data_IF_468064459164
#
_entry.id   IF_468064459164
#
_cell.length_a   1.000
_cell.length_b   1.000
_cell.length_c   1.000
_cell.angle_alpha   90.00
_cell.angle_beta   90.00
_cell.angle_gamma   90.00
#
_symmetry.space_group_name_H-M   'P 1'
#
loop_
_entity.id
_entity.type
_entity.pdbx_description
1 polymer ?
#
# COMPACT_ATOMS: atom_id res chain seq x y z
N UNK A 1 10.21 -16.07 -11.91
CA UNK A 1 11.76 -15.40 -11.88
C UNK A 1 12.21 -15.15 -12.89
N UNK A 2 11.93 -14.34 -13.56
CA UNK A 2 12.40 -13.34 -14.76
C UNK A 2 13.79 -13.31 -14.43
N UNK A 3 14.49 -14.13 -15.84
CA UNK A 3 15.77 -14.38 -16.03
C UNK A 3 16.55 -12.72 -16.60
N UNK A 4 16.90 -12.08 -15.36
CA UNK A 4 17.32 -10.70 -15.13
C UNK A 4 18.85 -11.00 -16.56
N UNK A 5 18.82 -11.29 -17.10
CA UNK A 5 20.71 -10.77 -17.72
C UNK A 5 21.33 -9.82 -17.26
N UNK A 6 22.69 -10.07 -16.83
CA UNK A 6 23.52 -9.06 -16.12
C UNK A 6 24.27 -8.40 -17.57
N UNK A 7 23.89 -7.15 -17.57
CA UNK A 7 24.24 -5.78 -18.72
C UNK A 7 25.77 -6.23 -18.43
N UNK A 8 26.74 -6.99 -19.41
CA UNK A 8 27.62 -6.15 -19.65
C UNK A 8 28.59 -5.21 -20.36
N UNK A 9 29.44 -4.34 -20.02
CA UNK A 9 30.04 -3.00 -21.05
C UNK A 9 30.74 -3.75 -21.64
N UNK A 10 30.52 -3.49 -23.09
CA UNK A 10 31.99 -3.90 -24.19
C UNK A 10 32.86 -2.99 -24.23
N UNK A 11 34.39 -3.37 -24.03
CA UNK A 11 35.63 -2.64 -24.22
C UNK A 11 36.14 -1.91 -25.12
N UNK A 12 35.08 -2.60 -26.06
CA UNK A 12 35.19 -1.60 -27.25
C UNK A 12 34.64 -0.83 -28.22
N UNK A 13 33.51 -0.50 -27.41
CA UNK A 13 32.67 0.91 -27.59
C UNK A 13 32.88 1.61 -26.66
N UNK A 14 32.51 3.25 -27.55
CA UNK A 14 32.54 3.78 -26.43
C UNK A 14 31.00 4.04 -25.15
N UNK A 15 31.64 5.46 -24.59
CA UNK A 15 30.36 4.80 -23.11
C UNK A 15 29.03 5.24 -24.07
N UNK A 16 29.11 6.28 -24.75
CA UNK A 16 27.60 6.45 -25.55
C UNK A 16 27.00 5.49 -25.99
N UNK A 17 28.09 4.52 -26.76
CA UNK A 17 27.29 3.45 -27.34
C UNK A 17 27.35 2.46 -26.41
N UNK A 18 27.73 2.05 -25.24
CA UNK A 18 27.50 1.17 -23.93
C UNK A 18 26.14 1.83 -23.12
N UNK A 19 25.79 3.16 -23.18
CA UNK A 19 24.71 3.51 -22.51
C UNK A 19 24.03 3.38 -23.33
N UNK A 20 23.57 3.74 -24.76
CA UNK A 20 22.72 3.25 -25.33
C UNK A 20 22.64 1.59 -25.45
N UNK A 21 23.26 0.79 -25.15
CA UNK A 21 23.33 -0.65 -25.27
C UNK A 21 22.15 -1.14 -23.84
N UNK A 22 22.86 -0.40 -22.66
CA UNK A 22 21.98 -0.76 -21.58
C UNK A 22 20.55 -0.28 -21.97
N UNK A 23 20.33 1.19 -22.27
CA UNK A 23 18.62 1.66 -22.53
C UNK A 23 17.75 0.50 -23.50
N UNK A 24 18.51 0.21 -24.11
CA UNK A 24 18.00 -1.07 -25.86
C UNK A 24 18.03 -1.85 -24.60
N UNK A 25 18.86 -2.69 -24.23
CA UNK A 25 18.71 -3.50 -23.26
C UNK A 25 17.55 -3.93 -22.39
N UNK A 26 17.80 -3.12 -21.71
CA UNK A 26 16.37 -2.91 -20.43
C UNK A 26 15.23 -2.24 -21.55
N UNK A 27 15.19 -1.87 -22.56
CA UNK A 27 14.08 -1.61 -23.07
C UNK A 27 13.24 -2.81 -24.14
N UNK A 28 14.31 -3.64 -24.79
CA UNK A 28 13.51 -4.67 -25.21
C UNK A 28 13.80 -5.96 -24.20
N UNK A 29 14.55 -6.39 -23.90
CA UNK A 29 14.74 -7.74 -22.85
C UNK A 29 14.26 -8.08 -22.00
N UNK A 30 14.25 -7.11 -21.12
CA UNK A 30 13.93 -7.05 -19.62
C UNK A 30 12.14 -6.97 -19.62
N UNK A 31 11.53 -7.65 -18.74
CA UNK A 31 10.17 -7.54 -18.29
C UNK A 31 9.79 -7.38 -17.31
N UNK A 32 10.78 -7.01 -16.65
CA UNK A 32 10.70 -6.67 -15.04
C UNK A 32 9.61 -5.30 -15.55
N UNK A 33 7.96 -5.29 -14.88
CA UNK A 33 7.28 -4.13 -14.95
C UNK A 33 6.09 -5.10 -16.14
N UNK A 34 6.55 -5.76 -16.72
CA UNK A 34 5.54 -6.20 -17.58
C UNK A 34 6.50 -6.79 -19.04
N UNK A 35 5.61 -7.15 -19.80
CA UNK A 35 6.53 -7.35 -21.63
C UNK A 35 5.31 -6.24 -22.22
N UNK A 36 4.26 -5.92 -21.74
CA UNK A 36 3.32 -5.04 -22.54
C UNK A 36 4.09 -3.22 -21.88
N UNK A 37 4.66 -3.34 -20.94
CA UNK A 37 5.16 -1.76 -20.15
C UNK A 37 5.72 -1.07 -21.57
N UNK A 38 4.72 -0.08 -22.24
CA UNK A 38 5.08 0.82 -22.70
C UNK A 38 6.34 1.98 -22.39
N UNK A 39 7.66 1.48 -22.57
CA UNK A 39 8.78 2.16 -22.18
C UNK A 39 8.92 4.07 -22.33
N UNK A 40 8.35 4.54 -23.59
CA UNK A 40 8.07 5.59 -23.87
C UNK A 40 7.64 6.62 -22.56
N UNK A 41 6.67 5.94 -21.88
CA UNK A 41 5.76 6.74 -21.09
C UNK A 41 6.25 7.22 -19.87
N UNK A 42 5.90 8.32 -19.28
CA UNK A 42 6.59 9.15 -18.24
C UNK A 42 6.04 8.51 -16.73
N UNK A 43 5.39 7.98 -16.70
CA UNK A 43 4.39 7.08 -15.77
C UNK A 43 4.09 6.03 -15.72
N UNK A 44 4.78 4.69 -15.07
CA UNK A 44 4.92 3.70 -15.51
C UNK A 44 3.75 2.99 -13.49
N UNK A 45 2.72 2.51 -14.56
CA UNK A 45 2.39 1.58 -13.34
C UNK A 45 2.66 0.01 -12.88
N UNK A 46 3.32 0.07 -11.54
CA UNK A 46 3.98 -0.91 -11.13
C UNK A 46 3.36 -2.09 -10.04
N UNK A 47 2.18 -1.26 -10.00
CA UNK A 47 1.56 -2.18 -8.87
C UNK A 47 1.72 -3.24 -8.87
N UNK A 48 1.24 -4.12 -9.65
CA UNK A 48 1.76 -5.99 -9.64
C UNK A 48 2.77 -6.47 -9.54
N UNK A 49 3.88 -5.76 -9.63
CA UNK A 49 5.13 -6.05 -9.88
C UNK A 49 6.02 -5.82 -8.15
N UNK A 50 5.08 -5.27 -7.31
CA UNK A 50 5.80 -5.04 -6.41
C UNK A 50 4.45 -5.62 -5.12
N UNK A 51 5.64 -6.65 -4.08
CA UNK A 51 5.04 -7.37 -3.13
C UNK A 51 5.09 -6.17 -1.84
N UNK A 52 3.87 -5.19 -1.99
CA UNK A 52 3.14 -4.30 -0.97
C UNK A 52 2.03 -5.27 -0.44
N UNK A 53 1.72 -5.43 0.65
CA UNK A 53 0.75 -6.09 1.85
C UNK A 53 -0.15 -5.19 2.18
N UNK A 54 -1.14 -5.08 1.58
CA UNK A 54 -2.45 -4.42 2.69
C UNK A 54 -2.51 -2.85 2.29
N UNK A 55 -2.16 -2.68 0.88
CA UNK A 55 -2.67 -1.38 0.30
C UNK A 55 -3.55 -1.16 0.52
N UNK A 56 -5.06 -2.14 0.03
CA UNK A 56 -6.06 -1.39 -0.58
C UNK A 56 -6.14 -1.67 -1.92
N UNK A 57 -6.51 -0.89 -3.02
CA UNK A 57 -7.13 -0.60 -4.04
C UNK A 57 -5.82 0.65 -4.70
N UNK A 58 -4.81 0.66 -3.80
CA UNK A 58 -3.83 1.81 -3.86
C UNK A 58 -3.02 1.85 -4.82
N UNK A 59 -2.60 2.39 -6.15
CA UNK A 59 -1.88 2.22 -7.36
C UNK A 59 -0.62 2.64 -7.24
N UNK A 60 0.75 1.75 -7.20
CA UNK A 60 1.93 2.66 -6.99
C UNK A 60 2.60 2.55 -8.64
N UNK A 61 3.01 3.96 -8.66
CA UNK A 61 3.65 4.63 -9.96
C UNK A 61 4.97 4.68 -10.05
N UNK A 62 5.92 4.64 -10.94
CA UNK A 62 7.03 5.69 -11.03
C UNK A 62 6.97 6.59 -11.96
N UNK A 63 7.04 7.84 -11.89
CA UNK A 63 6.75 8.88 -12.39
C UNK A 63 8.01 9.26 -12.46
N UNK A 64 8.33 9.71 -13.80
CA UNK A 64 9.95 10.26 -14.36
C UNK A 64 10.08 11.50 -14.74
N UNK A 65 8.97 12.35 -13.34
CA UNK A 65 9.30 13.94 -13.57
C UNK A 65 10.38 15.05 -12.49
N UNK A 66 10.66 15.94 -12.96
CA UNK A 66 11.90 16.22 -12.18
C UNK A 66 11.14 16.70 -10.72
N UNK A 67 11.86 17.43 -10.28
CA UNK A 67 11.95 17.94 -8.78
C UNK A 67 10.98 18.89 -8.82
N UNK A 68 9.65 19.27 -8.09
CA UNK A 68 9.22 20.72 -8.69
C UNK A 68 8.56 20.74 -6.98
N UNK A 69 8.27 22.38 -6.43
CA UNK A 69 7.56 22.98 -5.40
C UNK A 69 6.09 22.88 -5.72
N UNK A 70 5.76 22.80 -7.30
CA UNK A 70 4.53 23.22 -7.46
C UNK A 70 4.12 21.38 -8.16
N UNK A 71 3.50 20.44 -6.85
CA UNK A 71 2.67 19.37 -7.14
C UNK A 71 2.06 19.07 -8.42
N UNK A 72 1.02 19.99 -8.93
CA UNK A 72 0.89 20.09 -10.48
C UNK A 72 1.87 19.77 -11.53
N UNK A 73 3.08 20.16 -11.68
CA UNK A 73 4.18 20.68 -12.48
C UNK A 73 4.56 19.01 -13.16
N UNK A 74 4.23 18.78 -14.02
CA UNK A 74 4.81 17.58 -14.54
C UNK A 74 5.74 17.54 -15.44
N UNK A 75 6.74 18.51 -15.47
CA UNK A 75 8.17 18.59 -16.12
C UNK A 75 8.97 17.16 -16.19
N UNK A 76 9.07 16.47 -17.36
CA UNK A 76 9.90 15.00 -17.68
C UNK A 76 11.36 15.41 -17.44
N UNK A 77 11.92 14.65 -16.64
CA UNK A 77 13.89 14.48 -16.56
C UNK A 77 13.88 14.79 -18.33
N UNK A 78 15.22 15.63 -18.57
CA UNK A 78 15.55 15.55 -19.77
C UNK A 78 16.40 14.50 -20.50
N UNK A 79 16.37 14.51 -21.81
CA UNK A 79 17.05 13.31 -22.29
C UNK A 79 18.77 14.32 -22.31
N UNK A 80 19.74 12.98 -22.06
CA UNK A 80 20.19 11.29 -22.37
C UNK A 80 18.76 10.89 -20.89
N UNK A 81 19.25 11.75 -19.91
CA UNK A 81 19.58 10.93 -18.77
C UNK A 81 17.69 10.43 -18.84
N UNK A 82 16.80 11.00 -18.83
CA UNK A 82 15.47 10.16 -18.64
C UNK A 82 15.56 8.73 -19.19
N UNK A 83 15.92 8.06 -20.41
CA UNK A 83 16.24 6.80 -20.65
C UNK A 83 17.10 6.41 -20.21
N UNK A 84 17.90 6.86 -19.80
CA UNK A 84 18.83 5.98 -18.48
C UNK A 84 18.44 5.97 -17.47
N UNK A 85 17.43 6.61 -16.84
CA UNK A 85 16.58 6.68 -15.41
C UNK A 85 15.73 6.06 -15.71
N UNK A 86 14.91 5.47 -16.43
CA UNK A 86 14.02 4.44 -16.94
C UNK A 86 14.65 2.97 -17.16
N UNK A 87 15.65 2.99 -17.72
CA UNK A 87 16.51 1.97 -17.71
C UNK A 87 17.36 1.03 -16.54
N UNK A 88 17.74 2.17 -15.68
CA UNK A 88 18.32 1.72 -14.60
C UNK A 88 16.86 1.21 -13.48
N UNK A 89 16.04 2.08 -13.30
CA UNK A 89 14.87 1.56 -12.42
C UNK A 89 14.29 -0.38 -13.02
N UNK A 90 14.29 -0.18 -14.26
CA UNK A 90 13.68 -1.41 -14.37
C UNK A 90 14.79 -2.61 -13.94
N UNK A 91 15.61 -2.18 -14.43
CA UNK A 91 17.18 -3.74 -14.20
C UNK A 91 17.18 -3.25 -13.27
N UNK A 92 17.55 -2.00 -12.50
CA UNK A 92 17.81 -2.57 -10.87
C UNK A 92 16.56 -3.41 -10.25
N UNK A 93 15.53 -3.53 -10.43
CA UNK A 93 14.12 -3.91 -9.95
C UNK A 93 14.03 -5.24 -10.03
N UNK A 94 14.85 -5.74 -11.26
CA UNK A 94 14.87 -7.16 -11.57
C UNK A 94 16.22 -7.59 -10.63
N UNK A 95 17.29 -6.70 -10.74
CA UNK A 95 18.43 -7.44 -9.65
C UNK A 95 17.98 -7.26 -8.37
N UNK A 96 17.81 -6.12 -8.02
CA UNK A 96 17.19 -5.79 -6.61
C UNK A 96 15.78 -5.17 -6.12
N UNK A 97 15.00 -6.25 -6.34
CA UNK A 97 13.06 -5.31 -5.57
C UNK A 97 13.51 -5.29 -4.64
N UNK A 98 12.69 -4.24 -4.82
CA UNK A 98 12.19 -3.02 -3.60
C UNK A 98 10.85 -2.85 -3.43
N UNK A 99 10.07 -3.10 -2.44
CA UNK A 99 8.68 -2.75 -1.87
C UNK A 99 8.39 -1.23 -2.00
N UNK A 100 9.57 -0.60 -1.64
CA UNK A 100 9.84 1.23 -1.94
C UNK A 100 10.89 1.62 -3.12
N UNK A 101 9.98 1.52 -4.19
CA UNK A 101 10.82 2.11 -5.82
C UNK A 101 11.08 3.75 -5.36
N UNK A 102 10.44 3.97 -4.69
CA UNK A 102 10.62 6.01 -4.85
C UNK A 102 12.10 6.33 -4.22
N UNK A 103 12.48 5.63 -3.33
CA UNK A 103 13.95 6.04 -2.67
C UNK A 103 14.63 6.30 -4.41
N UNK A 104 14.89 5.04 -5.00
CA UNK A 104 15.66 4.75 -6.11
C UNK A 104 15.15 6.19 -7.27
N UNK A 105 14.37 6.19 -7.30
CA UNK A 105 13.58 7.73 -7.93
C UNK A 105 14.38 8.68 -7.63
N UNK A 106 13.72 8.95 -6.25
CA UNK A 106 14.81 9.87 -5.66
C UNK A 106 15.92 10.64 -5.77
N UNK A 107 16.56 9.57 -5.74
CA UNK A 107 18.03 9.03 -6.06
C UNK A 107 18.29 9.67 -7.18
N UNK A 108 17.57 9.10 -8.63
CA UNK A 108 18.31 9.99 -10.07
C UNK A 108 17.42 11.35 -9.70
N UNK A 109 16.60 11.25 -9.41
CA UNK A 109 15.82 12.72 -9.47
C UNK A 109 17.12 13.70 -8.81
N UNK A 110 17.58 13.55 -8.05
CA UNK A 110 18.78 14.29 -7.23
C UNK A 110 19.77 15.02 -8.09
N UNK A 111 20.32 13.22 -8.69
CA UNK A 111 21.12 13.36 -9.69
C UNK A 111 21.22 14.55 -10.91
N UNK A 112 19.54 14.03 -11.63
CA UNK A 112 19.33 15.01 -12.86
C UNK A 112 19.39 16.32 -12.71
N UNK A 113 19.06 16.74 -11.04
CA UNK A 113 18.63 18.20 -11.23
C UNK A 113 19.96 18.92 -10.67
N UNK A 114 21.15 17.85 -9.78
CA UNK A 114 22.19 18.17 -9.89
C UNK A 114 23.32 18.37 -11.15
N UNK A 115 23.00 17.70 -12.08
CA UNK A 115 23.83 17.24 -13.04
C UNK A 115 23.62 18.69 -14.10
N UNK A 116 22.11 18.91 -13.99
CA UNK A 116 21.17 20.53 -14.43
C UNK A 116 21.82 21.27 -13.81
N UNK A 117 22.09 21.74 -12.54
CA UNK A 117 22.35 22.99 -11.88
C UNK A 117 24.01 23.34 -11.83
N UNK A 118 25.04 22.26 -12.06
CA UNK A 118 26.13 22.54 -11.87
C UNK A 118 26.91 22.36 -12.87
N UNK A 119 26.38 21.75 -14.30
CA UNK A 119 26.78 21.14 -15.22
C UNK A 119 26.10 21.53 -16.53
N UNK A 120 24.98 22.11 -16.48
CA UNK A 120 23.75 22.43 -17.50
C UNK A 120 23.65 21.63 -18.27
N UNK A 121 23.92 20.41 -17.93
CA UNK A 121 23.94 18.87 -19.07
C UNK A 121 22.88 17.88 -18.41
N UNK A 122 22.16 16.75 -18.95
CA UNK A 122 21.27 15.56 -18.40
C UNK A 122 22.18 14.50 -19.37
N UNK A 123 23.30 14.45 -19.59
CA UNK A 123 24.60 13.36 -20.59
C UNK A 123 24.71 12.71 -18.88
N UNK A 124 24.11 11.29 -18.88
CA UNK A 124 25.07 10.35 -18.16
C UNK A 124 26.49 10.27 -17.79
N UNK A 125 27.50 10.76 -19.08
CA UNK A 125 28.88 10.39 -19.23
C UNK A 125 29.02 11.54 -18.12
N UNK A 126 28.45 13.02 -17.88
CA UNK A 126 29.00 13.88 -17.03
C UNK A 126 28.78 13.82 -15.99
N UNK A 127 28.09 12.94 -15.15
CA UNK A 127 28.49 12.97 -13.76
C UNK A 127 29.30 12.84 -12.99
N UNK A 128 30.20 13.17 -12.28
CA UNK A 128 30.87 13.17 -11.70
C UNK A 128 31.07 13.01 -10.06
N UNK A 129 31.99 13.05 -8.89
CA UNK A 129 31.63 13.24 -7.38
C UNK A 129 31.52 14.99 -7.10
N UNK A 130 31.43 15.50 -7.75
CA UNK A 130 30.65 16.96 -7.44
C UNK A 130 29.31 16.87 -7.64
N UNK A 131 28.81 16.35 -8.40
CA UNK A 131 27.16 16.02 -8.92
C UNK A 131 26.96 15.12 -7.77
N UNK A 132 27.52 14.17 -7.37
CA UNK A 132 27.37 13.49 -6.47
C UNK A 132 26.62 14.03 -5.16
N UNK A 133 27.51 14.75 -4.81
CA UNK A 133 27.41 15.21 -3.55
C UNK A 133 26.71 16.28 -3.34
N UNK A 134 26.90 16.82 -4.61
CA UNK A 134 25.16 18.24 -5.25
C UNK A 134 24.14 17.37 -4.44
N UNK A 135 24.08 15.97 -5.18
CA UNK A 135 22.80 15.54 -5.34
C UNK A 135 22.08 14.82 -4.07
N UNK A 136 23.17 14.34 -3.01
CA UNK A 136 23.54 14.69 -1.65
C UNK A 136 23.01 15.57 -1.03
N UNK A 137 23.43 16.51 -1.06
CA UNK A 137 22.61 18.09 -0.59
C UNK A 137 21.04 18.47 -0.64
N UNK A 138 21.15 17.75 -2.03
CA UNK A 138 19.66 17.61 -2.40
C UNK A 138 18.64 16.70 -1.56
N UNK A 139 18.85 16.05 -1.60
CA UNK A 139 18.46 14.80 -0.77
C UNK A 139 18.51 15.06 0.34
N UNK A 140 19.26 15.89 1.52
CA UNK A 140 19.44 16.22 2.68
C UNK A 140 18.51 17.60 2.91
N UNK A 141 18.27 18.20 2.04
CA UNK A 141 16.95 19.65 1.64
C UNK A 141 15.92 19.36 1.99
N UNK A 142 15.34 18.03 0.87
CA UNK A 142 13.92 17.74 0.72
C UNK A 142 13.36 16.63 1.41
N UNK A 143 14.18 15.90 2.48
CA UNK A 143 13.76 14.59 3.22
C UNK A 143 14.18 14.60 4.53
N UNK A 144 13.31 13.90 5.42
CA UNK A 144 13.66 13.56 7.19
C UNK A 144 15.58 13.03 6.86
N UNK A 145 15.76 12.95 7.98
CA UNK A 145 17.17 12.49 8.15
C UNK A 145 17.22 10.83 7.83
N UNK A 146 16.00 9.72 8.18
CA UNK A 146 15.78 8.44 7.63
C UNK A 146 15.65 8.15 6.42
N UNK A 147 14.71 8.83 6.05
CA UNK A 147 14.55 9.03 4.39
C UNK A 147 15.72 8.92 3.30
N UNK A 148 16.01 10.42 3.86
CA UNK A 148 17.50 11.12 3.65
C UNK A 148 18.64 9.81 3.38
N UNK A 149 19.00 9.89 4.44
CA UNK A 149 19.83 8.08 4.69
C UNK A 149 19.53 6.99 3.77
N UNK A 150 18.30 6.50 3.74
CA UNK A 150 18.24 5.36 2.70
C UNK A 150 18.06 6.11 1.49
N UNK A 151 17.59 7.21 1.10
CA UNK A 151 18.01 7.41 -0.65
C UNK A 151 19.80 7.77 -0.62
N UNK A 152 20.08 8.16 0.01
CA UNK A 152 21.54 8.21 0.02
C UNK A 152 22.38 6.87 -0.36
N UNK A 153 21.85 5.67 0.31
CA UNK A 153 22.59 4.45 -0.25
C UNK A 153 21.96 3.99 -1.44
N UNK A 154 20.74 4.45 -2.00
CA UNK A 154 20.24 4.06 -3.34
C UNK A 154 21.13 4.84 -4.59
N UNK A 155 21.94 6.50 -4.16
CA UNK A 155 22.61 6.90 -4.82
C UNK A 155 24.38 6.61 -4.51
N UNK A 156 24.37 6.00 -3.67
CA UNK A 156 25.71 5.13 -3.57
C UNK A 156 25.92 4.02 -4.23
N UNK A 157 24.76 3.19 -4.68
CA UNK A 157 24.12 1.65 -5.52
C UNK A 157 24.59 2.77 -7.24
N UNK A 158 24.06 3.65 -7.39
CA UNK A 158 24.04 4.28 -8.31
C UNK A 158 25.29 4.60 -9.19
N UNK A 159 26.07 4.85 -8.52
CA UNK A 159 27.77 5.48 -8.52
C UNK A 159 28.49 3.98 -8.31
N UNK A 160 28.20 3.27 -7.84
CA UNK A 160 29.20 1.90 -8.27
C UNK A 160 28.41 1.55 -9.41
N UNK A 161 27.11 1.49 -9.98
CA UNK A 161 26.48 0.72 -11.47
C UNK A 161 27.13 1.62 -12.61
N UNK A 162 27.43 3.29 -12.17
CA UNK A 162 27.84 3.91 -13.10
C UNK A 162 29.14 3.27 -13.53
N UNK A 163 30.05 3.19 -12.59
CA UNK A 163 31.55 2.92 -12.33
C UNK A 163 31.81 1.53 -12.65
N UNK A 164 31.07 0.47 -12.92
CA UNK A 164 31.24 -0.86 -13.07
C UNK A 164 30.96 -1.27 -14.63
N UNK A 165 29.79 -0.36 -15.14
CA UNK A 165 29.43 -0.27 -15.94
C UNK A 165 30.20 0.91 -17.35
N UNK A 166 31.50 1.70 -16.85
CA UNK A 166 31.82 2.94 -17.77
C UNK A 166 31.20 3.70 -18.02
N UNK A 167 30.07 3.92 -17.04
CA UNK A 167 29.39 4.74 -18.22
C UNK A 167 29.70 6.43 -17.72
N UNK A 168 30.29 6.33 -17.32
CA UNK A 168 31.07 8.07 -16.63
C UNK A 168 32.62 8.41 -17.18
N UNK A 169 32.46 9.56 -17.60
CA UNK A 169 34.05 9.77 -17.69
C UNK A 169 35.25 9.44 -17.42
N UNK A 170 35.35 9.67 -15.96
CA UNK A 170 36.03 8.65 -14.71
C UNK A 170 34.98 8.56 -14.08
N UNK A 171 35.63 6.99 -13.33
CA UNK A 171 34.71 6.28 -12.47
C UNK A 171 34.31 6.90 -11.08
N UNK A 172 33.16 7.08 -10.84
CA UNK A 172 32.26 7.84 -9.40
C UNK A 172 32.18 6.53 -8.65
N UNK A 173 33.50 6.51 -7.31
CA UNK A 173 33.36 5.69 -6.48
C UNK A 173 32.79 6.34 -5.08
N UNK A 174 31.53 7.36 -5.28
CA UNK A 174 30.94 7.74 -3.92
C UNK A 174 30.83 6.80 -2.82
N UNK A 175 30.36 7.33 -1.90
CA UNK A 175 30.04 6.41 -0.58
C UNK A 175 28.88 7.40 0.16
N UNK A 176 27.67 7.07 0.67
CA UNK A 176 27.05 7.80 1.43
C UNK A 176 27.22 8.39 2.69
N UNK A 177 27.53 9.91 2.38
CA UNK A 177 27.85 11.09 3.14
C UNK A 177 26.47 11.24 3.92
N UNK A 178 25.50 11.00 4.17
CA UNK A 178 24.51 11.25 4.94
C UNK A 178 24.54 10.34 6.31
N UNK A 179 24.58 10.81 7.29
CA UNK A 179 24.35 10.54 8.90
C UNK A 179 23.34 9.06 8.86
N UNK A 180 23.31 8.17 9.06
CA UNK A 180 22.59 7.24 9.46
C UNK A 180 21.86 7.69 11.00
N UNK A 181 20.42 8.04 11.30
CA UNK A 181 19.88 7.56 12.06
C UNK A 181 20.19 6.76 13.38
N UNK A 182 20.81 7.08 14.51
CA UNK A 182 20.95 6.05 15.61
C UNK A 182 19.90 5.04 16.26
N UNK A 183 21.06 3.96 15.95
CA UNK A 183 20.18 2.67 16.25
C UNK A 183 19.35 2.56 17.43
N UNK A 184 18.49 2.02 17.63
CA UNK A 184 17.29 2.02 18.81
C UNK A 184 17.96 0.64 20.23
N UNK A 185 18.99 0.48 19.82
CA UNK A 185 19.46 -0.67 20.60
C UNK A 185 20.44 -0.41 22.08
N UNK A 186 20.43 0.39 22.49
CA UNK A 186 21.07 1.22 23.50
C UNK A 186 20.54 1.54 25.03
N UNK A 187 20.86 1.08 25.87
CA UNK A 187 20.51 1.09 27.51
C UNK A 187 21.22 2.53 28.13
N UNK A 188 20.03 3.12 28.50
CA UNK A 188 19.81 4.74 29.26
C UNK A 188 18.74 5.25 29.24
N UNK A 189 18.85 6.24 30.18
CA UNK A 189 17.36 7.10 30.51
C UNK A 189 17.00 7.66 29.16
N UNK A 190 17.93 8.02 28.02
CA UNK A 190 16.98 8.69 27.13
C UNK A 190 16.72 7.92 26.04
N UNK A 191 16.86 6.25 26.59
CA UNK A 191 16.64 5.76 25.70
C UNK A 191 15.06 4.79 26.61
N UNK A 192 15.13 4.84 27.48
CA UNK A 192 13.71 4.53 27.98
C UNK A 192 12.55 5.70 28.22
N UNK A 193 12.91 6.75 28.07
CA UNK A 193 12.20 7.93 27.16
C UNK A 193 11.31 8.10 26.11
N UNK A 194 12.45 7.22 25.08
CA UNK A 194 12.11 7.05 24.35
C UNK A 194 11.32 5.60 23.81
N UNK A 195 10.85 4.77 25.04
CA UNK A 195 10.72 3.92 24.66
C UNK A 195 9.22 4.41 25.01
N UNK A 196 9.21 4.66 26.02
CA UNK A 196 8.13 5.81 26.75
C UNK A 196 7.47 6.36 25.92
N UNK A 197 7.85 6.76 24.67
CA UNK A 197 7.51 7.84 23.24
C UNK A 197 6.93 6.84 22.53
N UNK A 198 7.30 5.43 22.39
CA UNK A 198 6.39 4.78 22.07
C UNK A 198 5.63 3.50 22.60
N UNK A 199 4.87 4.04 23.71
CA UNK A 199 4.00 3.44 23.99
C UNK A 199 2.55 4.25 24.21
N UNK A 200 1.23 3.07 23.42
CA UNK A 200 0.25 4.39 23.59
C UNK A 200 -0.12 5.30 24.61
N UNK A 201 -0.38 6.25 25.16
CA UNK A 201 -0.83 7.26 25.88
C UNK A 201 -1.91 6.61 27.33
N UNK A 202 -1.96 6.89 28.27
CA UNK A 202 -3.01 5.87 29.23
C UNK A 202 -5.02 6.40 28.37
N UNK A 203 -4.59 7.76 28.13
CA UNK A 203 -6.18 8.04 27.91
C UNK A 203 -6.44 7.04 26.78
N UNK A 204 -5.50 6.86 25.75
CA UNK A 204 -5.41 6.02 25.00
C UNK A 204 -6.05 4.85 25.35
N UNK A 205 -5.06 4.10 25.72
CA UNK A 205 -5.89 2.75 26.37
C UNK A 205 -6.86 2.61 27.06
N UNK A 206 -7.24 3.73 27.97
CA UNK A 206 -8.57 3.66 28.33
C UNK A 206 -9.95 3.92 27.81
N UNK A 207 -9.28 4.81 25.92
CA UNK A 207 -10.25 5.13 25.23
C UNK A 207 -10.39 3.88 24.46
N UNK A 208 -9.64 3.05 24.36
CA UNK A 208 -9.65 1.50 22.95
C UNK A 208 -11.13 0.83 23.45
N UNK A 209 -11.30 0.01 24.75
CA UNK A 209 -12.09 -0.55 25.18
C UNK A 209 -13.48 -0.16 25.14
N UNK A 210 -13.95 1.05 25.34
CA UNK A 210 -14.99 2.53 25.23
C UNK A 210 -15.35 2.32 24.13
N UNK A 211 -14.30 2.70 22.97
CA UNK A 211 -14.60 2.34 21.19
C UNK A 211 -15.27 1.43 20.79
N UNK A 212 -14.57 -0.26 21.45
CA UNK A 212 -15.11 -1.27 20.70
C UNK A 212 -16.00 -1.56 21.29
N UNK A 213 -16.77 -0.94 22.60
CA UNK A 213 -18.14 -1.22 22.69
C UNK A 213 -18.89 -0.05 22.34
N UNK A 214 -18.44 0.66 21.43
CA UNK A 214 -19.50 1.85 21.51
C UNK A 214 -19.56 2.14 19.73
N UNK A 215 -18.58 1.30 19.21
CA UNK A 215 -18.72 1.12 17.41
C UNK A 215 -19.64 0.86 17.09
N UNK A 216 -20.10 1.53 16.29
CA UNK A 216 -21.42 0.99 15.33
C UNK A 216 -21.37 0.77 13.92
N UNK A 217 -20.61 2.17 13.43
CA UNK A 217 -20.60 2.27 12.43
C UNK A 217 -19.39 1.60 11.44
N UNK A 218 -19.73 0.83 9.91
CA UNK A 218 -18.71 -0.22 9.49
C UNK A 218 -17.22 -0.10 9.55
N UNK A 219 -17.06 1.43 9.27
CA UNK A 219 -15.56 1.89 9.64
C UNK A 219 -15.12 1.85 11.15
N UNK A 220 -16.06 2.25 12.22
CA UNK A 220 -15.09 2.01 13.50
C UNK A 220 -15.26 0.76 13.87
N UNK A 221 -16.51 -0.05 13.63
CA UNK A 221 -16.34 -1.54 13.90
C UNK A 221 -14.74 -2.24 13.46
N UNK A 222 -14.70 -2.13 12.41
CA UNK A 222 -13.52 -2.53 11.57
C UNK A 222 -12.41 -2.19 12.23
N UNK A 223 -11.90 -0.81 12.60
CA UNK A 223 -11.00 -0.45 13.40
C UNK A 223 -10.32 -1.31 14.74
N UNK A 224 -11.76 -0.86 15.59
CA UNK A 224 -11.70 -1.77 17.18
C UNK A 224 -11.47 -3.24 17.15
N UNK A 225 -12.09 -3.50 16.12
CA UNK A 225 -12.26 -5.22 16.14
C UNK A 225 -10.41 -5.20 16.03
N UNK A 226 -10.16 -4.78 14.96
CA UNK A 226 -8.10 -4.49 14.38
C UNK A 226 -7.39 -4.44 15.39
N UNK A 227 -7.74 -3.35 16.03
CA UNK A 227 -7.09 -2.95 17.33
C UNK A 227 -7.30 -4.05 18.47
N UNK A 228 -8.51 -4.71 18.99
CA UNK A 228 -8.61 -5.66 19.90
C UNK A 228 -7.79 -7.14 19.40
N UNK A 229 -8.18 -7.25 17.94
CA UNK A 229 -6.98 -8.60 17.78
C UNK A 229 -5.40 -8.51 18.14
N UNK A 230 -5.00 -7.07 17.55
CA UNK A 230 -3.11 -6.64 17.67
C UNK A 230 -2.92 -6.37 19.34
N UNK A 231 -3.96 -5.76 20.01
CA UNK A 231 -4.06 -6.14 21.43
C UNK A 231 -3.71 -7.17 22.24
N UNK A 232 -4.32 -8.29 21.48
CA UNK A 232 -4.05 -9.71 22.11
C UNK A 232 -3.36 -10.73 21.69
N UNK A 233 -2.89 -10.34 20.02
CA UNK A 233 -1.46 -11.63 19.83
C UNK A 233 -0.63 -10.45 19.14
N UNK A 234 0.55 -10.18 19.55
CA UNK A 234 1.35 -8.88 19.17
C UNK A 234 1.86 -9.49 17.75
N UNK A 235 1.36 -8.73 16.45
CA UNK A 235 1.36 -8.46 14.88
C UNK A 235 1.29 -7.44 14.34
N UNK A 236 1.49 -8.14 12.98
CA UNK A 236 1.63 -6.67 12.09
C UNK A 236 0.51 -6.00 11.12
N UNK A 237 -0.23 -5.21 11.61
CA UNK A 237 -1.61 -4.93 11.07
C UNK A 237 -1.54 -5.36 9.66
N UNK A 238 -0.84 -5.23 8.80
CA UNK A 238 -0.86 -5.81 7.45
C UNK A 238 -1.22 -7.47 7.67
N UNK A 239 -1.19 -8.20 8.48
CA UNK A 239 -0.90 -9.15 8.85
C UNK A 239 -2.64 -9.77 8.92
N UNK A 240 -3.13 -8.92 10.37
CA UNK A 240 -4.16 -8.96 10.73
C UNK A 240 -5.50 -8.75 9.37
N UNK A 241 -5.43 -7.73 8.61
CA UNK A 241 -5.95 -7.71 7.70
C UNK A 241 -5.98 -8.75 6.43
N UNK A 242 -4.88 -9.17 6.62
CA UNK A 242 -4.30 -10.52 5.30
C UNK A 242 -5.04 -11.80 6.03
N UNK A 243 -5.96 -11.60 7.18
CA UNK A 243 -6.88 -13.33 8.04
C UNK A 243 -7.74 -14.02 7.32
N UNK A 244 -7.78 -15.05 7.31
CA UNK A 244 -8.67 -15.81 6.63
C UNK A 244 -10.49 -15.97 7.27
N UNK A 245 -11.70 -15.79 7.50
CA UNK A 245 -12.53 -15.99 8.23
C UNK A 245 -12.40 -16.83 9.39
N UNK A 246 -11.85 -18.05 8.47
CA UNK A 246 -11.52 -19.17 9.41
C UNK A 246 -9.95 -19.43 10.19
N UNK A 247 -10.14 -18.08 10.73
CA UNK A 247 -8.28 -18.01 11.54
C UNK A 247 -8.92 -18.37 12.55
N UNK A 248 -9.67 -18.59 13.28
CA UNK A 248 -9.66 -18.92 14.73
C UNK A 248 -9.68 -20.54 14.77
N UNK A 249 -8.98 -20.78 15.74
CA UNK A 249 -8.56 -22.67 16.38
C UNK A 249 -8.97 -22.27 18.10
N UNK A 250 -9.89 -23.12 18.32
CA UNK A 250 -9.98 -23.59 19.53
C UNK A 250 -9.70 -24.62 20.55
N UNK A 251 -9.25 -24.53 21.18
CA UNK A 251 -8.20 -25.53 21.56
C UNK A 251 -8.64 -25.81 23.30
N UNK A 252 -9.33 -27.17 23.32
CA UNK A 252 -9.85 -27.67 25.03
C UNK A 252 -8.74 -27.77 25.51
N UNK A 253 -8.50 -27.98 26.76
CA UNK A 253 -7.74 -28.38 27.40
C UNK A 253 -8.60 -28.57 28.63
N UNK A 254 -7.90 -29.52 29.94
CA UNK A 254 -8.57 -30.14 30.95
C UNK A 254 -9.14 -29.16 31.81
N UNK A 255 -8.69 -27.76 31.80
CA UNK A 255 -9.21 -26.74 32.90
C UNK A 255 -9.33 -25.45 32.07
N UNK A 256 -9.35 -25.34 30.95
CA UNK A 256 -9.88 -24.31 30.05
C UNK A 256 -9.88 -24.41 28.41
N UNK A 257 -10.58 -23.45 27.93
CA UNK A 257 -11.01 -23.26 26.50
C UNK A 257 -10.03 -22.12 26.12
N UNK A 258 -8.90 -22.26 25.09
CA UNK A 258 -8.32 -21.24 24.54
C UNK A 258 -8.62 -20.96 23.42
N UNK A 259 -8.01 -19.73 22.60
CA UNK A 259 -8.54 -19.21 21.46
C UNK A 259 -6.93 -19.10 20.88
N UNK A 260 -6.54 -19.52 20.16
CA UNK A 260 -5.73 -19.63 18.72
C UNK A 260 -5.89 -19.01 17.53
N UNK A 261 -5.26 -18.30 16.85
CA UNK A 261 -5.19 -17.53 15.71
C UNK A 261 -4.17 -18.66 14.08
N UNK A 262 -4.61 -19.10 13.55
CA UNK A 262 -3.99 -19.47 12.41
C UNK A 262 -3.30 -17.56 11.94
N UNK A 263 -2.01 -17.85 11.37
CA UNK A 263 -1.33 -17.46 11.08
C UNK A 263 -0.73 -17.05 9.81
N UNK A 264 -0.38 -16.27 9.10
CA UNK A 264 0.78 -15.90 7.59
C UNK A 264 1.68 -15.17 8.04
N UNK A 265 2.64 -15.25 8.34
CA UNK A 265 3.28 -14.36 8.63
C UNK A 265 4.20 -13.34 7.38
N UNK A 266 4.38 -12.49 7.01
CA UNK A 266 4.49 -11.33 6.28
C UNK A 266 6.21 -11.18 5.44
N UNK A 267 6.56 -12.15 6.81
CA UNK A 267 8.48 -12.24 6.08
C UNK A 267 8.93 -13.89 5.65
N UNK A 268 7.64 -14.31 5.00
CA UNK A 268 7.42 -15.69 4.13
C UNK A 268 8.16 -17.11 5.47
N UNK A 269 8.32 -16.75 6.62
CA UNK A 269 8.22 -17.81 7.56
C UNK A 269 6.54 -18.47 7.02
N UNK A 270 6.91 -19.82 7.84
CA UNK A 270 5.54 -20.97 7.55
C UNK A 270 4.50 -19.85 8.49
N UNK A 271 3.41 -20.79 7.83
CA UNK A 271 1.91 -20.69 8.99
C UNK A 271 2.20 -21.07 9.93
N UNK A 272 1.72 -20.51 10.73
CA UNK A 272 1.80 -21.00 12.48
C UNK A 272 0.35 -20.96 13.61
N UNK A 273 0.24 -21.26 14.83
CA UNK A 273 -0.64 -20.90 15.43
C UNK A 273 -0.35 -20.26 16.42
N UNK A 274 -1.05 -18.71 16.64
CA UNK A 274 -0.72 -18.20 17.73
C UNK A 274 -1.17 -18.32 19.23
N UNK A 275 -1.13 -18.31 20.16
CA UNK A 275 -1.97 -18.61 21.13
C UNK A 275 -2.58 -16.64 21.45
N UNK A 276 -3.51 -16.72 21.68
CA UNK A 276 -4.01 -15.67 22.23
C UNK A 276 -4.38 -15.49 23.78
N UNK A 277 -3.97 -14.08 24.13
CA UNK A 277 -3.73 -13.85 25.93
C UNK A 277 -5.13 -14.81 26.45
N UNK A 278 -4.94 -15.48 27.32
CA UNK A 278 -6.54 -16.23 28.06
C UNK A 278 -7.39 -14.58 28.10
N UNK A 279 -7.08 -13.93 28.80
CA UNK A 279 -7.80 -12.74 29.00
C UNK A 279 -8.74 -11.95 28.15
N UNK A 280 -7.70 -12.22 26.99
CA UNK A 280 -8.45 -11.78 25.91
C UNK A 280 -9.34 -12.24 24.60
N UNK A 281 -9.73 -13.55 25.25
CA UNK A 281 -10.13 -14.95 24.28
C UNK A 281 -11.31 -14.31 23.97
N UNK A 282 -12.41 -14.16 24.88
CA UNK A 282 -13.78 -13.63 24.79
C UNK A 282 -13.87 -12.26 23.61
N UNK A 283 -12.53 -11.85 24.03
CA UNK A 283 -12.71 -9.91 23.00
C UNK A 283 -12.15 -10.47 21.79
N UNK A 284 -11.47 -11.57 21.93
CA UNK A 284 -11.15 -11.81 19.96
C UNK A 284 -12.00 -12.71 19.02
N UNK A 285 -12.83 -13.35 19.97
CA UNK A 285 -13.96 -13.95 19.68
C UNK A 285 -14.90 -12.56 18.75
N UNK A 286 -15.02 -12.32 19.83
CA UNK A 286 -16.43 -10.96 19.55
C UNK A 286 -15.81 -9.83 18.26
N UNK A 287 -14.12 -9.87 18.03
CA UNK A 287 -13.80 -8.93 17.06
C UNK A 287 -13.87 -9.44 15.63
N UNK A 288 -13.75 -11.18 15.78
CA UNK A 288 -13.89 -12.19 14.61
C UNK A 288 -15.13 -11.32 14.30
N UNK A 289 -16.17 -12.17 15.36
CA UNK A 289 -17.38 -12.04 14.84
C UNK A 289 -18.51 -10.87 13.95
N UNK A 290 -17.68 -9.75 14.91
CA UNK A 290 -18.11 -8.50 14.51
C UNK A 290 -17.04 -8.15 12.97
N UNK A 291 -16.19 -8.53 12.69
CA UNK A 291 -15.74 -8.49 11.38
C UNK A 291 -16.37 -9.60 10.50
N UNK A 292 -16.34 -10.50 10.99
CA UNK A 292 -17.13 -11.53 10.18
C UNK A 292 -18.73 -10.78 9.33
N UNK A 293 -19.08 -10.40 10.39
CA UNK A 293 -20.77 -9.63 10.38
C UNK A 293 -20.64 -8.56 9.47
N UNK A 294 -19.82 -7.46 9.67
CA UNK A 294 -19.39 -6.32 8.84
C UNK A 294 -18.92 -6.36 7.34
N UNK A 295 -18.30 -7.56 7.54
CA UNK A 295 -17.73 -7.94 6.22
C UNK A 295 -18.43 -8.58 4.91
N UNK A 296 -19.47 -9.17 5.58
CA UNK A 296 -20.74 -10.71 4.75
C UNK A 296 -20.89 -9.67 3.67
N UNK A 297 -21.78 -8.22 3.36
CA UNK A 297 -22.28 -8.28 2.01
C UNK A 297 -21.45 -7.85 0.75
N UNK A 298 -19.93 -7.35 1.61
CA UNK A 298 -18.61 -7.38 0.51
C UNK A 298 -18.17 -9.02 0.39
N UNK A 299 -18.74 -10.30 1.14
CA UNK A 299 -17.76 -11.63 0.60
C UNK A 299 -19.03 -12.19 -0.17
N UNK A 300 -20.09 -11.73 -0.11
CA UNK A 300 -21.68 -12.12 -0.78
C UNK A 300 -20.47 -11.58 -2.12
N UNK A 301 -20.41 -10.49 -2.57
CA UNK A 301 -20.44 -9.79 -3.89
C UNK A 301 -19.27 -10.60 -4.27
N UNK A 302 -18.03 -11.13 -3.68
CA UNK A 302 -16.66 -11.59 -4.04
C UNK A 302 -16.79 -13.20 -4.37
N UNK A 303 -17.78 -14.07 -3.29
CA UNK A 303 -18.07 -15.06 -3.66
C UNK A 303 -18.86 -15.33 -5.27
N UNK A 304 -19.70 -14.06 -5.69
CA UNK A 304 -21.06 -14.18 -6.90
C UNK A 304 -19.76 -13.76 -7.93
N UNK A 305 -18.81 -13.01 -8.02
CA UNK A 305 -17.78 -13.09 -8.57
C UNK A 305 -16.93 -13.92 -9.45
N UNK A 306 -16.51 -14.86 -7.95
CA UNK A 306 -15.62 -15.96 -8.07
C UNK A 306 -16.34 -17.33 -8.88
N UNK A 307 -17.82 -17.20 -8.54
CA UNK A 307 -18.85 -18.48 -9.34
C UNK A 307 -19.39 -18.13 -10.33
N UNK A 308 -19.39 -16.67 -10.67
CA UNK A 308 -19.90 -15.83 -11.81
C UNK A 308 -19.36 -15.06 -12.65
N UNK A 309 -17.90 -15.27 -13.23
CA UNK A 309 -16.33 -13.95 -13.54
C UNK A 309 -16.98 -13.38 -14.79
N UNK A 310 -18.01 -13.75 -15.37
CA UNK A 310 -18.74 -13.05 -16.66
C UNK A 310 -19.88 -12.58 -16.49
N UNK A 311 -20.70 -11.91 -15.32
CA UNK A 311 -21.97 -11.80 -14.50
C UNK A 311 -21.89 -10.84 -14.00
N UNK A 312 -22.79 -9.76 -14.27
CA UNK A 312 -22.76 -9.04 -12.95
C UNK A 312 -23.73 -9.13 -11.62
N UNK A 313 -23.24 -8.71 -10.57
CA UNK A 313 -23.76 -8.57 -9.23
C UNK A 313 -24.80 -7.88 -9.04
N UNK A 314 -26.33 -8.68 -9.26
CA UNK A 314 -27.25 -7.91 -9.09
C UNK A 314 -27.66 -7.68 -7.23
N UNK A 315 -27.54 -6.66 -6.82
CA UNK A 315 -27.79 -6.20 -5.54
C UNK A 315 -29.92 -6.75 -5.03
N UNK A 316 -30.03 -6.84 -4.15
CA UNK A 316 -31.64 -7.81 -3.61
C UNK A 316 -31.96 -6.72 -3.94
N UNK A 317 -33.35 -7.30 -4.76
CA UNK A 317 -34.58 -6.44 -5.57
C UNK A 317 -33.90 -5.65 -6.86
N UNK A 318 -33.03 -6.36 -7.69
CA UNK A 318 -32.66 -6.03 -8.46
C UNK A 318 -32.35 -6.60 -9.84
N UNK A 319 -32.91 -8.40 -9.14
CA UNK A 319 -32.56 -9.77 -9.86
C UNK A 319 -33.00 -9.66 -10.73
N UNK A 320 -34.68 -9.26 -10.86
CA UNK A 320 -35.64 -9.39 -12.23
C UNK A 320 -35.05 -9.00 -13.36
N UNK A 321 -33.99 -7.79 -13.57
CA UNK A 321 -33.09 -6.80 -14.45
C UNK A 321 -32.17 -7.45 -15.32
N UNK A 322 -31.38 -9.10 -14.78
CA UNK A 322 -30.74 -9.88 -15.57
C UNK A 322 -31.30 -10.28 -16.89
N UNK A 323 -30.40 -10.33 -17.38
CA UNK A 323 -31.13 -10.57 -19.05
C UNK A 323 -31.65 -9.18 -19.91
N UNK A 324 -32.16 -8.55 -19.44
CA UNK A 324 -32.65 -7.17 -20.13
C UNK A 324 -31.74 -6.56 -21.23
N UNK A 325 -32.37 -6.42 -22.64
CA UNK A 325 -31.81 -5.44 -23.13
C UNK A 325 -30.86 -4.09 -22.54
N UNK A 326 -31.69 -3.52 -22.28
CA UNK A 326 -31.36 -2.28 -21.48
C UNK A 326 -32.27 -1.81 -20.28
N UNK A 327 -31.33 -0.93 -19.88
CA UNK A 327 -31.82 -0.22 -18.41
C UNK A 327 -31.93 1.40 -18.08
N UNK A 328 -32.58 1.79 -17.20
CA UNK A 328 -32.97 3.04 -17.24
C UNK A 328 -31.59 3.57 -16.33
N UNK A 329 -30.96 4.64 -16.68
CA UNK A 329 -30.41 5.30 -15.41
C UNK A 329 -30.61 5.34 -14.14
N UNK A 330 -31.93 5.37 -13.71
CA UNK A 330 -32.73 5.04 -12.37
C UNK A 330 -32.34 3.67 -11.86
N UNK A 331 -32.34 2.26 -12.93
CA UNK A 331 -32.72 1.02 -12.42
C UNK A 331 -30.63 0.97 -11.92
N UNK A 332 -29.20 1.95 -12.82
CA UNK A 332 -28.46 1.80 -12.73
C UNK A 332 -27.92 2.47 -11.46
N UNK A 333 -28.67 3.38 -10.89
CA UNK A 333 -28.35 3.84 -9.46
C UNK A 333 -28.47 2.76 -8.75
N UNK A 334 -30.07 2.39 -8.82
CA UNK A 334 -29.84 1.31 -7.79
C UNK A 334 -29.58 -0.19 -7.91
N UNK A 335 -28.36 -0.68 -8.70
CA UNK A 335 -27.44 -1.76 -8.91
C UNK A 335 -26.02 -0.99 -8.56
N UNK A 336 -26.03 0.18 -8.51
CA UNK A 336 -24.42 0.31 -7.98
C UNK A 336 -24.47 0.84 -7.14
N UNK A 337 -25.80 1.36 -6.15
CA UNK A 337 -25.92 2.15 -5.14
C UNK A 337 -25.67 3.72 -4.89
N UNK A 338 -26.02 4.45 -6.08
CA UNK A 338 -25.71 6.11 -6.30
C UNK A 338 -26.94 6.53 -6.42
N UNK A 339 -26.50 7.75 -6.24
CA UNK A 339 -28.01 8.56 -6.17
C UNK A 339 -28.46 9.32 -7.23
N UNK A 340 -27.22 9.68 -8.47
CA UNK A 340 -27.64 9.45 -9.72
C UNK A 340 -27.13 8.71 -10.57
N UNK A 341 -27.08 7.84 -11.33
CA UNK A 341 -26.97 6.62 -11.84
C UNK A 341 -26.56 7.13 -13.45
N UNK A 342 -26.98 8.26 -13.90
CA UNK A 342 -26.53 8.88 -15.25
C UNK A 342 -25.34 9.93 -15.26
N UNK A 343 -25.42 10.38 -13.72
CA UNK A 343 -23.62 10.84 -14.04
C UNK A 343 -22.71 10.04 -13.72
N UNK A 344 -23.06 8.97 -13.25
CA UNK A 344 -21.96 7.31 -12.85
C UNK A 344 -22.27 6.99 -14.02
N UNK A 345 -23.08 7.07 -14.68
CA UNK A 345 -23.11 6.12 -16.57
C UNK A 345 -21.65 7.02 -17.04
N UNK A 346 -21.95 8.99 -17.30
CA UNK A 346 -20.72 9.39 -18.39
C UNK A 346 -19.62 9.62 -17.21
N UNK A 347 -18.93 9.43 -16.07
CA UNK A 347 -18.09 9.24 -15.41
C UNK A 347 -17.44 7.82 -15.91
N UNK A 348 -18.03 6.85 -16.23
CA UNK A 348 -17.53 5.81 -16.71
C UNK A 348 -18.13 5.74 -18.06
N UNK A 349 -17.72 6.94 -19.02
CA UNK A 349 -18.21 6.46 -20.52
C UNK A 349 -19.03 5.64 -20.93
N UNK A 350 -19.79 5.31 -20.62
CA UNK A 350 -21.04 4.03 -20.87
C UNK A 350 -21.76 5.42 -21.51
N UNK A 351 -22.15 5.11 -23.15
CA UNK A 351 -22.74 5.39 -23.72
C UNK A 351 -24.51 5.85 -23.51
N UNK A 352 -25.00 6.77 -23.41
CA UNK A 352 -26.68 6.87 -22.89
C UNK A 352 -27.79 6.99 -23.87
N UNK A 353 -28.39 5.94 -24.45
CA UNK A 353 -29.15 6.09 -25.19
C UNK A 353 -30.97 6.83 -24.64
N UNK A 354 -31.76 7.41 -25.59
CA UNK A 354 -33.06 7.62 -25.34
C UNK A 354 -34.12 6.35 -25.55
N UNK A 355 -35.02 5.63 -24.67
CA UNK A 355 -35.82 4.81 -24.93
C UNK A 355 -36.87 4.96 -24.47
N UNK A 356 -37.92 5.41 -24.91
CA UNK A 356 -39.26 5.38 -24.44
C UNK A 356 -39.43 6.79 -23.36
N UNK A 357 -38.77 8.11 -24.12
CA UNK A 357 -38.39 8.82 -23.04
C UNK A 357 -37.50 9.24 -22.36
N UNK A 358 -36.51 7.86 -22.24
CA UNK A 358 -36.26 7.77 -20.41
C UNK A 358 -34.61 7.69 -21.25
N UNK A 359 -34.19 8.22 -19.92
CA UNK A 359 -32.24 7.75 -20.31
C UNK A 359 -31.77 6.85 -20.15
N UNK A 360 -31.47 5.20 -20.89
CA UNK A 360 -31.14 4.29 -20.88
C UNK A 360 -29.80 3.99 -21.30
N UNK A 361 -28.92 2.88 -20.66
CA UNK A 361 -27.65 1.85 -21.75
C UNK A 361 -27.85 0.59 -21.75
N UNK A 362 -26.89 -0.14 -22.36
CA UNK A 362 -27.06 -1.18 -22.67
C UNK A 362 -27.01 -2.32 -21.38
N UNK A 363 -27.33 -3.01 -20.86
CA UNK A 363 -27.13 -3.98 -19.51
C UNK A 363 -25.86 -5.01 -19.69
N UNK A 364 -25.29 -4.74 -21.04
CA UNK A 364 -23.97 -5.37 -21.24
C UNK A 364 -23.11 -4.63 -21.19
N UNK A 365 -22.82 -3.11 -21.24
CA UNK A 365 -21.98 -1.90 -21.52
C UNK A 365 -21.93 -1.69 -19.56
N UNK A 366 -23.19 -2.22 -18.74
CA UNK A 366 -22.83 -1.90 -17.36
C UNK A 366 -22.25 -2.88 -16.71
N UNK A 367 -22.50 -4.29 -17.07
CA UNK A 367 -22.06 -5.51 -17.12
C UNK A 367 -20.45 -5.28 -17.16
N UNK A 368 -20.00 -5.30 -18.69
CA UNK A 368 -18.62 -4.80 -18.82
C UNK A 368 -17.71 -3.98 -17.69
N UNK A 369 -18.37 -3.11 -17.79
CA UNK A 369 -18.07 -1.86 -17.06
C UNK A 369 -17.42 -2.53 -15.92
N UNK A 370 -19.19 -2.75 -14.90
CA UNK A 370 -18.56 -3.08 -13.13
C UNK A 370 -17.50 -4.07 -13.36
N UNK A 371 -17.33 -5.44 -14.35
CA UNK A 371 -16.27 -6.43 -14.41
C UNK A 371 -14.70 -5.76 -14.44
N UNK A 372 -14.90 -5.10 -15.33
CA UNK A 372 -13.64 -4.16 -15.44
C UNK A 372 -13.16 -3.03 -14.14
N UNK A 373 -14.26 -3.01 -13.24
CA UNK A 373 -13.80 -2.16 -12.28
C UNK A 373 -13.49 -3.46 -10.43
N UNK A 374 -13.83 -4.43 -10.93
CA UNK A 374 -13.03 -5.47 -9.80
C UNK A 374 -11.52 -5.42 -9.71
N UNK A 375 -10.68 -5.44 -8.36
CA UNK A 375 -9.52 -5.09 -7.90
C UNK A 375 -8.60 -5.97 -8.41
N UNK A 376 -7.34 -5.24 -9.11
CA UNK A 376 -6.42 -5.98 -9.80
C UNK A 376 -6.01 -7.15 -8.79
N UNK A 377 -5.96 -8.49 -9.67
CA UNK A 377 -5.53 -9.98 -9.11
C UNK A 377 -6.73 -10.48 -8.39
N UNK A 378 -8.39 -9.80 -8.46
CA UNK A 378 -9.69 -10.70 -7.84
C UNK A 378 -8.93 -11.99 -8.65
N UNK A 379 -9.75 -12.76 -8.28
CA UNK A 379 -10.21 -13.12 -7.01
C UNK A 379 -8.87 -13.43 -5.60
N UNK A 380 -7.99 -13.27 -6.54
CA UNK A 380 -7.02 -13.38 -5.23
C UNK A 380 -6.22 -12.11 -4.43
N UNK A 381 -6.59 -11.51 -3.17
CA UNK A 381 -6.47 -10.49 -2.36
C UNK A 381 -4.81 -10.92 -2.26
N UNK A 382 -4.55 -12.05 -1.66
CA UNK A 382 -2.84 -12.67 -1.34
C UNK A 382 -2.73 -13.55 -2.44
N UNK A 383 -1.36 -13.28 -3.19
CA UNK A 383 -0.50 -14.14 -3.86
C UNK A 383 0.26 -15.44 -3.23
N UNK A 384 0.62 -14.72 -1.92
CA UNK A 384 2.04 -15.52 -1.12
C UNK A 384 0.86 -16.49 -0.59
N UNK A 385 -0.49 -16.25 -0.02
CA UNK A 385 -1.28 -17.26 1.08
C UNK A 385 -2.18 -17.36 0.28
N UNK A 386 -2.65 -17.29 -1.05
CA UNK A 386 -3.53 -18.15 -1.77
C UNK A 386 -5.03 -16.92 -1.21
N UNK A 387 -5.18 -16.42 -0.51
CA UNK A 387 -6.05 -15.87 0.26
C UNK A 387 -7.06 -15.20 -0.74
N UNK A 388 -8.32 -15.48 -0.83
CA UNK A 388 -9.35 -15.11 -1.42
C UNK A 388 -10.16 -13.95 -1.36
N UNK A 389 -10.76 -13.45 -2.05
CA UNK A 389 -11.72 -12.44 -1.79
C UNK A 389 -12.86 -12.52 -0.77
N UNK A 390 -13.53 -13.42 -1.04
CA UNK A 390 -14.63 -14.51 -0.75
C UNK A 390 -14.03 -15.13 0.81
N UNK A 391 -12.76 -15.36 1.51
CA UNK A 391 -12.60 -15.52 2.24
C UNK A 391 -11.75 -14.81 3.42
N UNK A 392 -11.77 -13.74 2.77
CA UNK A 392 -10.84 -12.67 3.67
C UNK A 392 -12.01 -11.86 4.89
N UNK A 393 -11.52 -12.28 6.13
CA UNK A 393 -11.94 -11.53 7.52
C UNK A 393 -12.21 -10.41 7.44
N UNK A 394 -11.43 -9.20 6.82
CA UNK A 394 -11.46 -7.93 6.46
C UNK A 394 -11.74 -7.45 4.94
N UNK A 395 -12.84 -7.20 4.43
CA UNK A 395 -13.76 -7.00 3.28
C UNK A 395 -14.44 -5.99 3.30
N UNK A 396 -14.24 -4.88 2.52
CA UNK A 396 -15.56 -4.13 2.53
C UNK A 396 -16.08 -3.74 1.28
N UNK A 397 -17.63 -3.11 0.78
CA UNK A 397 -17.59 -2.45 -0.32
C UNK A 397 -17.26 -1.29 -0.91
N UNK A 398 -16.69 -0.94 -2.15
CA UNK A 398 -16.25 0.25 -2.82
C UNK A 398 -16.94 1.39 -1.97
N UNK A 399 -16.01 2.11 -1.31
CA UNK A 399 -16.93 3.61 -1.06
C UNK A 399 -17.57 3.22 0.45
N UNK A 400 -17.61 2.06 1.21
CA UNK A 400 -18.21 1.73 2.08
C UNK A 400 -17.69 2.69 3.72
N UNK A 401 -16.07 2.63 3.46
CA UNK A 401 -15.55 3.32 4.48
C UNK A 401 -15.65 4.57 4.03
N UNK A 402 -15.81 4.99 3.07
CA UNK A 402 -16.26 6.91 2.85
C UNK A 402 -17.73 7.74 3.43
N UNK A 403 -16.77 8.74 3.66
CA UNK A 403 -18.16 9.65 4.57
C UNK A 403 -18.54 10.07 3.64
N UNK A 404 -18.73 10.56 2.74
CA UNK A 404 -19.07 11.58 2.02
C UNK A 404 -19.83 11.04 0.42
N UNK A 405 -19.06 9.72 0.11
CA UNK A 405 -19.53 8.75 -1.03
C UNK A 405 -20.30 7.53 -1.08
N UNK A 406 -21.07 7.37 -1.65
CA UNK A 406 -22.16 6.68 -1.79
C UNK A 406 -21.13 5.10 -1.94
N UNK A 407 -22.03 4.07 -1.09
CA UNK A 407 -21.28 2.74 -0.89
C UNK A 407 -22.03 1.82 -1.98
N UNK A 408 -20.77 1.25 -2.94
CA UNK A 408 -21.04 0.73 -4.21
C UNK A 408 -21.55 -0.47 -3.55
N UNK A 409 -23.02 -1.37 -4.16
CA UNK A 409 -23.56 -2.45 -3.77
C UNK A 409 -23.25 -3.63 -4.46
N UNK A 410 -22.91 -3.30 -5.87
CA UNK A 410 -22.23 -4.67 -6.51
C UNK A 410 -20.39 -4.34 -6.48
N UNK A 411 -19.79 -3.81 -5.82
CA UNK A 411 -18.22 -3.41 -5.90
C UNK A 411 -17.29 -4.26 -4.51
N UNK A 412 -16.80 -4.21 -4.41
CA UNK A 412 -15.79 -4.49 -3.42
C UNK A 412 -14.68 -3.79 -3.36
N UNK A 413 -13.79 -3.65 -2.00
CA UNK A 413 -12.22 -3.31 -2.09
C UNK A 413 -11.65 -3.99 -0.74
N UNK A 414 -10.22 -4.32 -0.49
CA UNK A 414 -9.58 -4.56 0.37
C UNK A 414 -9.53 -3.30 1.32
N UNK A 415 -9.58 -3.37 2.64
CA UNK A 415 -9.14 -2.18 3.45
C UNK A 415 -7.88 -2.37 3.30
N UNK A 416 -7.05 -1.17 3.71
CA UNK A 416 -5.90 -0.53 3.35
C UNK A 416 -5.18 -0.15 4.80
N UNK A 417 -3.99 -0.38 5.09
CA UNK A 417 -3.53 -0.11 6.37
C UNK A 417 -3.53 1.64 6.81
N UNK A 418 -3.27 2.53 5.84
CA UNK A 418 -3.41 3.69 6.18
C UNK A 418 -5.16 3.71 6.82
N UNK A 419 -6.47 3.47 5.95
CA UNK A 419 -7.98 3.34 6.95
C UNK A 419 -7.50 3.13 8.24
N UNK A 420 -6.61 2.66 8.83
CA UNK A 420 -6.76 2.39 10.32
C UNK A 420 -6.04 3.04 11.10
N UNK A 421 -4.49 3.86 10.88
CA UNK A 421 -3.68 4.45 10.74
C UNK A 421 -4.58 5.84 11.21
N UNK A 422 -5.20 6.13 10.25
CA UNK A 422 -5.88 7.67 10.17
C UNK A 422 -7.63 7.71 10.64
N UNK A 423 -7.75 6.32 11.09
CA UNK A 423 -8.57 6.46 12.28
C UNK A 423 -8.11 6.52 13.89
N UNK A 424 -6.81 5.88 13.95
CA UNK A 424 -6.18 6.07 14.84
C UNK A 424 -5.58 7.05 15.60
N UNK A 425 -5.67 8.21 14.27
CA UNK A 425 -5.14 9.51 14.47
C UNK A 425 -3.94 10.16 13.72
N UNK A 426 -3.52 9.33 12.39
CA UNK A 426 -2.33 9.50 11.70
C UNK A 426 -2.27 10.50 11.30
N UNK A 427 -3.62 11.13 10.86
CA UNK A 427 -3.73 11.73 9.53
C UNK A 427 -3.13 14.07 10.31
N UNK A 428 -2.93 14.54 9.35
CA UNK A 428 -2.20 15.90 9.85
C UNK A 428 -2.94 16.17 9.16
N UNK A 429 -3.99 16.53 8.31
CA UNK A 429 -4.93 16.88 7.48
C UNK A 429 -6.24 17.70 8.07
N UNK A 430 -6.14 17.83 9.54
CA UNK A 430 -7.20 18.44 11.00
C UNK A 430 -8.40 17.45 10.42
N UNK A 431 -8.58 16.32 9.71
CA UNK A 431 -9.79 15.70 10.13
C UNK A 431 -9.96 14.98 11.43
N UNK A 432 -10.78 15.11 11.87
CA UNK A 432 -11.20 14.25 12.81
C UNK A 432 -11.12 12.50 13.09
N UNK A 433 -10.09 11.82 13.75
CA UNK A 433 -10.12 10.74 13.79
C UNK A 433 -11.38 10.20 14.11
N UNK A 434 -11.36 8.42 14.65
CA UNK A 434 -12.47 7.75 15.21
C UNK A 434 -12.37 7.97 16.77
N UNK A 435 -11.99 8.27 17.29
CA UNK A 435 -11.91 8.44 18.69
C UNK A 435 -11.82 9.59 19.22
N UNK A 436 -11.58 11.25 18.18
CA UNK A 436 -12.48 12.11 17.77
C UNK A 436 -14.01 12.28 17.96
N UNK A 437 -14.32 11.29 17.12
CA UNK A 437 -15.57 11.38 16.92
C UNK A 437 -16.76 10.75 18.35
N UNK A 438 -15.84 9.99 18.62
CA UNK A 438 -16.29 8.99 19.37
C UNK A 438 -15.90 10.10 21.22
N UNK A 439 -15.72 11.26 20.95
CA UNK A 439 -15.24 11.98 21.83
C UNK A 439 -13.97 11.88 23.00
N UNK A 440 -13.39 10.96 22.78
CA UNK A 440 -12.10 10.50 23.17
C UNK A 440 -10.76 11.49 23.06
N UNK A 441 -10.27 12.35 24.35
CA UNK A 441 -9.17 13.00 24.06
C UNK A 441 -8.32 13.19 25.23
N UNK A 442 -7.17 13.40 25.39
CA UNK A 442 -6.11 13.73 25.90
C UNK A 442 -6.26 14.52 26.86
N UNK A 443 -6.04 14.24 28.06
CA UNK A 443 -6.36 15.44 29.27
C UNK A 443 -5.95 16.71 29.44
N UNK A 444 -5.24 17.20 28.52
CA UNK A 444 -4.84 18.53 27.78
C UNK A 444 -5.92 18.73 26.56
N UNK A 445 -6.94 18.01 26.12
CA UNK A 445 -7.62 18.19 25.58
C UNK A 445 -7.19 18.05 23.57
N UNK A 446 -6.04 17.74 23.85
CA UNK A 446 -5.28 17.40 22.15
C UNK A 446 -6.12 15.76 21.88
N UNK A 447 -5.40 15.86 20.54
CA UNK A 447 -6.76 14.73 19.75
C UNK A 447 -4.93 13.47 20.37
N UNK A 448 -6.04 12.25 20.51
CA UNK A 448 -5.60 11.05 20.49
C UNK A 448 -4.85 10.45 19.80
N UNK A 449 -3.74 10.64 19.59
CA UNK A 449 -2.72 9.77 18.48
C UNK A 449 -1.96 8.29 18.41
N UNK A 450 -2.34 7.19 17.96
CA UNK A 450 -2.14 5.98 18.69
C UNK A 450 -1.53 5.36 16.86
N UNK A 451 -0.81 4.75 16.54
CA UNK A 451 0.63 4.54 15.68
C UNK A 451 -0.44 2.17 15.96
N UNK A 452 -0.56 1.67 15.14
CA UNK A 452 -0.29 0.37 15.32
C UNK A 452 0.68 -0.28 15.08
N UNK A 453 1.94 0.30 15.35
CA UNK A 453 3.07 -0.38 15.66
C UNK A 453 3.19 -0.02 17.53
N UNK A 454 3.16 1.03 17.68
CA UNK A 454 2.47 1.22 19.22
C UNK A 454 1.50 -0.20 20.30
N UNK A 455 0.94 -0.69 19.72
CA UNK A 455 -0.10 -1.82 20.14
C UNK A 455 1.22 -2.96 20.26
N UNK A 456 2.21 -3.31 19.49
CA UNK A 456 3.48 -4.09 19.51
C UNK A 456 4.26 -4.04 20.65
N UNK A 457 4.76 -2.61 20.67
CA UNK A 457 5.48 -2.49 21.49
C UNK A 457 4.80 -2.02 23.17
N UNK A 458 3.62 -1.92 23.24
CA UNK A 458 2.93 -2.34 24.67
C UNK A 458 2.95 -3.48 24.91
N UNK A 459 2.28 -4.41 24.02
CA UNK A 459 2.69 -5.82 24.05
C UNK A 459 3.89 -6.20 24.69
N UNK A 460 5.17 -6.19 23.79
CA UNK A 460 6.25 -6.68 24.50
C UNK A 460 7.12 -6.15 25.76
N UNK A 461 6.75 -4.89 25.83
CA UNK A 461 7.04 -4.47 27.20
C UNK A 461 6.42 -4.52 28.19
N UNK A 462 4.45 -4.90 28.52
CA UNK A 462 4.09 -5.97 29.24
C UNK A 462 4.39 -7.21 29.45
N UNK A 463 4.75 -7.85 28.30
CA UNK A 463 5.47 -9.44 28.55
C UNK A 463 6.91 -9.24 29.09
N UNK A 464 7.75 -8.05 28.94
CA UNK A 464 9.27 -8.02 29.50
C UNK A 464 9.10 -8.21 30.94
N UNK A 465 7.51 -7.20 31.31
CA UNK A 465 7.82 -6.69 32.87
C UNK A 465 7.04 -8.24 33.44
N UNK A 466 6.65 -8.69 33.24
CA UNK A 466 5.87 -10.13 33.50
C UNK A 466 6.75 -11.28 34.02
N UNK A 467 8.19 -11.02 33.15
CA UNK A 467 9.01 -11.81 32.90
C UNK A 467 9.16 -12.91 31.86
N UNK A 468 8.33 -12.59 30.84
CA UNK A 468 7.97 -13.41 29.44
C UNK A 468 9.30 -12.40 28.52
N UNK A 469 10.30 -13.25 27.99
CA UNK A 469 11.36 -12.69 26.97
C UNK A 469 10.23 -12.95 25.33
N UNK A 470 9.99 -12.08 24.98
CA UNK A 470 9.27 -11.38 23.94
C UNK A 470 8.57 -12.22 23.37
N UNK A 471 7.34 -12.10 22.73
CA UNK A 471 6.24 -12.67 22.08
C UNK A 471 6.06 -12.87 20.67
#
# INVERSE_FOLDING_TARGET
MASVAVFTPRPDLSRRENLQGFIESARRELQVFGADLNFGDNVWDVTDYLDVKARGNKRTRINFFAFSDDKKAKVPLREPFLAFAKAYCRYMHGLRPKKFIGGRLYALKAVAQALQTEIGSADVERINGHVMDTAAAVIKKRYDESLAYRIGGELELLSGFLSDNGLTAVPVRWRNTLARPSDTQRIGKEFDERRTEKMPSEAALEALPNAFQAAVEPGDVIVTAIVAILLAAPSRISEVLLLPTNCEVTQQTANDTRVLLRWWPSKGAPPMIKPVYSGMSDVVVNAITKLKEVSSPAREIATWYEDHPTQLFLPRGTEYLRGRSSLTTEEVAQIIGVDDGRSWCKLHRIEILFQDGKPSIRFADLERCVLALLPQGFPIVNKETGLRYSNSLVLVRKNELHRTRASYLCMVEPVATDFVNDALGGKSDGRLSMLDRMGFKEPNGNHIKITTHQFRHYLNTIAQMGGLRNL
#
